data_IF_796731422739
#
_entry.id   IF_796731422739
#
_cell.length_a   1.000
_cell.length_b   1.000
_cell.length_c   1.000
_cell.angle_alpha   90.00
_cell.angle_beta   90.00
_cell.angle_gamma   90.00
#
_symmetry.space_group_name_H-M   'P 1'
#
loop_
_entity.id
_entity.type
_entity.pdbx_description
1 polymer ?
#
# COMPACT_ATOMS: atom_id res chain seq x y z
N UNK A 1 -27.87 5.40 -16.75
CA UNK A 1 -26.29 5.33 -16.62
C UNK A 1 -26.67 3.73 -16.00
N UNK A 2 -25.92 2.57 -16.69
CA UNK A 2 -26.01 1.30 -15.80
C UNK A 2 -24.71 1.38 -14.27
N UNK A 3 -25.16 1.02 -13.27
CA UNK A 3 -24.11 1.16 -12.24
C UNK A 3 -22.65 1.04 -12.16
N UNK A 4 -21.79 0.98 -12.26
CA UNK A 4 -20.28 0.63 -12.58
C UNK A 4 -19.92 -0.05 -11.01
N UNK A 5 -19.59 -0.75 -11.20
CA UNK A 5 -19.16 -1.74 -10.03
C UNK A 5 -17.74 -1.99 -9.67
N UNK A 6 -16.59 -2.01 -8.83
CA UNK A 6 -15.98 -1.72 -8.65
C UNK A 6 -15.36 -3.68 -7.73
N UNK A 7 -13.85 -4.00 -8.15
CA UNK A 7 -13.35 -5.57 -8.21
C UNK A 7 -12.02 -5.25 -7.20
N UNK A 8 -11.64 -5.01 -5.63
CA UNK A 8 -10.82 -5.25 -4.59
C UNK A 8 -11.07 -6.20 -4.21
N UNK A 9 -9.58 -6.87 -4.72
CA UNK A 9 -8.81 -8.14 -5.01
C UNK A 9 -7.61 -7.86 -3.29
N UNK A 10 -7.69 -8.69 -2.60
CA UNK A 10 -7.39 -8.21 -1.42
C UNK A 10 -7.97 -7.20 0.03
N UNK A 11 -8.87 -8.14 0.32
CA UNK A 11 -9.24 -7.23 1.52
C UNK A 11 -8.64 -7.40 2.93
N UNK A 12 -7.40 -6.33 3.31
CA UNK A 12 -6.26 -6.25 3.77
C UNK A 12 -6.27 -5.13 4.54
N UNK A 13 -5.74 -4.11 5.01
CA UNK A 13 -5.59 -3.33 5.46
C UNK A 13 -5.99 -1.94 4.63
N UNK A 14 -5.36 -1.71 3.59
CA UNK A 14 -5.92 -0.96 2.40
C UNK A 14 -6.99 -1.36 1.68
N UNK A 15 -6.94 -2.55 1.56
CA UNK A 15 -8.51 -2.87 0.70
C UNK A 15 -9.94 -2.28 1.45
N UNK A 16 -9.90 -2.50 2.52
CA UNK A 16 -11.11 -2.37 3.71
C UNK A 16 -11.08 -1.04 3.83
N UNK A 17 -10.23 -0.02 3.49
CA UNK A 17 -10.31 1.73 3.77
C UNK A 17 -10.46 1.79 2.14
N UNK A 18 -10.14 1.12 1.32
CA UNK A 18 -10.64 1.39 -0.18
C UNK A 18 -12.10 0.94 -0.73
N UNK A 19 -12.22 -0.09 0.10
CA UNK A 19 -13.91 -0.24 -0.11
C UNK A 19 -14.76 0.69 0.47
N UNK A 20 -14.32 1.33 2.12
CA UNK A 20 -15.10 2.24 2.42
C UNK A 20 -15.11 3.60 1.74
N UNK A 21 -13.85 4.44 1.28
CA UNK A 21 -14.09 5.06 0.25
C UNK A 21 -14.83 4.90 -1.09
N UNK A 22 -14.85 3.67 -1.58
CA UNK A 22 -15.68 3.59 -3.16
C UNK A 22 -17.07 3.31 -3.06
N UNK A 23 -17.58 3.08 -1.44
CA UNK A 23 -18.98 2.91 -1.04
C UNK A 23 -19.04 4.38 -0.63
N UNK A 24 -18.56 5.09 -0.55
CA UNK A 24 -18.66 6.59 0.45
C UNK A 24 -19.10 7.05 -1.30
N UNK A 25 -18.76 7.20 -2.60
CA UNK A 25 -18.89 7.55 -3.66
C UNK A 25 -20.11 6.84 -4.74
N UNK A 26 -21.01 5.58 -3.71
CA UNK A 26 -22.18 5.09 -4.38
C UNK A 26 -21.77 3.86 -5.39
N UNK A 27 -20.26 3.60 -5.29
CA UNK A 27 -20.06 2.27 -6.24
C UNK A 27 -20.11 1.40 -5.27
N UNK A 28 -21.18 0.46 -5.70
CA UNK A 28 -20.86 -1.39 -4.86
C UNK A 28 -19.65 -1.94 -5.61
N UNK A 29 -19.15 -2.77 -4.39
CA UNK A 29 -17.73 -3.26 -4.65
C UNK A 29 -18.10 -4.84 -4.51
N UNK A 30 -17.36 -5.17 -4.95
CA UNK A 30 -17.11 -7.20 -5.00
C UNK A 30 -16.02 -7.37 -4.01
N UNK A 31 -15.95 -7.62 -3.13
CA UNK A 31 -14.52 -7.66 -1.91
C UNK A 31 -13.95 -9.32 -2.22
N UNK A 32 -12.93 -9.23 -2.59
CA UNK A 32 -11.85 -11.10 -3.14
C UNK A 32 -11.03 -11.30 -2.29
N UNK A 33 -11.17 -11.94 -1.60
CA UNK A 33 -10.17 -12.79 -0.67
C UNK A 33 -9.85 -14.59 -0.43
N UNK A 34 -8.81 -14.48 0.26
CA UNK A 34 -9.10 -16.53 0.46
C UNK A 34 -8.71 -16.22 1.65
N UNK A 35 -9.04 -15.21 2.75
CA UNK A 35 -9.74 -15.09 4.04
C UNK A 35 -11.01 -15.08 4.32
N UNK A 36 -11.85 -15.90 4.94
CA UNK A 36 -13.13 -15.53 4.93
C UNK A 36 -13.09 -14.40 6.03
N UNK A 37 -12.54 -14.37 7.19
CA UNK A 37 -12.35 -13.44 8.29
C UNK A 37 -12.45 -12.33 7.89
N UNK A 38 -11.25 -12.00 6.56
CA UNK A 38 -11.12 -10.98 6.42
C UNK A 38 -12.40 -10.29 5.27
N UNK A 39 -13.21 -11.45 4.91
CA UNK A 39 -14.45 -11.13 4.21
C UNK A 39 -16.11 -10.69 5.08
N UNK A 40 -15.49 -11.34 6.13
CA UNK A 40 -17.06 -10.45 7.28
C UNK A 40 -16.86 -9.09 7.60
N UNK A 41 -15.64 -8.12 7.35
CA UNK A 41 -15.69 -6.99 7.31
C UNK A 41 -16.16 -6.06 6.41
N UNK A 42 -16.50 -7.21 5.56
CA UNK A 42 -17.27 -6.04 4.18
C UNK A 42 -19.03 -5.80 4.48
N UNK A 43 -19.52 -6.74 5.79
CA UNK A 43 -20.74 -6.89 6.16
C UNK A 43 -21.35 -5.30 5.88
N UNK A 44 -20.80 -4.73 7.05
CA UNK A 44 -21.10 -3.12 6.83
C UNK A 44 -21.20 -2.30 5.44
N UNK A 45 -20.87 -2.59 4.59
CA UNK A 45 -20.34 -1.83 3.40
C UNK A 45 -21.30 -2.26 2.06
N UNK A 46 -21.72 -1.68 1.39
CA UNK A 46 -22.80 -2.15 -0.15
C UNK A 46 -21.64 -3.17 -0.72
N UNK A 47 -21.14 -4.36 -0.55
CA UNK A 47 -20.13 -4.95 -0.67
C UNK A 47 -20.73 -6.56 -0.99
N UNK A 48 -20.31 -7.25 -2.32
CA UNK A 48 -20.44 -8.77 -2.30
C UNK A 48 -19.39 -9.14 -1.94
N UNK A 49 -19.26 -10.47 -0.94
CA UNK A 49 -17.59 -11.27 -0.94
C UNK A 49 -17.71 -12.10 -1.70
N UNK A 50 -16.57 -12.29 -2.44
CA UNK A 50 -16.36 -13.33 -3.14
C UNK A 50 -14.85 -13.87 -2.33
N UNK A 51 -15.18 -14.84 -2.67
CA UNK A 51 -13.87 -16.07 -1.88
C UNK A 51 -13.71 -16.44 -3.10
N UNK A 52 -12.37 -16.99 -2.62
CA UNK A 52 -11.09 -17.81 -3.17
C UNK A 52 -10.48 -18.27 -3.23
N UNK A 53 -10.33 -19.67 -3.49
CA UNK A 53 -9.76 -20.73 -3.15
C UNK A 53 -8.44 -20.67 -4.44
N UNK A 54 -7.08 -21.22 -4.11
CA UNK A 54 -6.13 -21.19 -5.28
C UNK A 54 -6.53 -22.25 -5.72
N UNK A 55 -7.14 -23.30 -5.35
CA UNK A 55 -6.76 -24.54 -5.36
C UNK A 55 -7.95 -25.01 -6.43
N UNK A 56 -9.30 -23.62 -6.56
CA UNK A 56 -10.30 -24.00 -7.18
C UNK A 56 -10.35 -22.93 -7.97
N UNK A 57 -10.90 -23.60 -9.64
CA UNK A 57 -11.66 -22.38 -10.98
C UNK A 57 -12.33 -21.25 -10.09
N UNK A 58 -12.22 -20.13 -10.21
CA UNK A 58 -13.15 -18.99 -9.58
C UNK A 58 -13.83 -18.48 -10.56
N UNK A 59 -15.35 -18.55 -10.11
CA UNK A 59 -16.25 -18.62 -10.99
C UNK A 59 -16.62 -16.85 -10.91
N UNK A 60 -16.03 -16.43 -11.25
CA UNK A 60 -16.66 -14.84 -11.44
C UNK A 60 -16.08 -13.49 -12.81
N UNK A 61 -17.02 -13.60 -13.30
CA UNK A 61 -17.19 -13.00 -14.58
C UNK A 61 -16.98 -10.90 -14.41
N UNK A 62 -15.87 -10.55 -14.80
CA UNK A 62 -15.45 -9.43 -15.03
C UNK A 62 -16.42 -8.23 -15.61
N UNK A 63 -17.32 -8.60 -16.64
CA UNK A 63 -18.19 -7.86 -17.91
C UNK A 63 -19.43 -8.39 -17.35
N UNK A 64 -20.05 -9.46 -16.85
CA UNK A 64 -21.66 -9.82 -16.01
C UNK A 64 -21.25 -9.09 -14.77
N UNK A 65 -20.85 -8.95 -14.48
CA UNK A 65 -20.82 -8.24 -12.96
C UNK A 65 -20.67 -6.53 -13.19
N UNK A 66 -20.83 -6.11 -14.22
CA UNK A 66 -20.43 -4.94 -14.96
C UNK A 66 -19.27 -3.97 -14.18
N UNK A 67 -18.32 -5.06 -14.07
CA UNK A 67 -16.73 -4.31 -13.08
C UNK A 67 -16.13 -3.33 -14.27
N UNK A 68 -15.92 -1.85 -13.89
CA UNK A 68 -15.47 -1.17 -14.59
C UNK A 68 -13.76 -0.51 -13.91
N UNK A 69 -13.73 -1.09 -12.76
CA UNK A 69 -12.17 -0.04 -11.21
C UNK A 69 -12.18 -2.00 -10.86
N UNK A 70 -10.74 -2.28 -11.29
CA UNK A 70 -10.32 -3.55 -10.66
C UNK A 70 -8.89 -3.10 -9.74
N UNK A 71 -8.65 -3.24 -8.73
CA UNK A 71 -7.41 -3.09 -7.98
C UNK A 71 -6.58 -4.25 -6.99
N UNK A 72 -6.17 -4.48 -7.78
CA UNK A 72 -5.14 -5.76 -6.61
C UNK A 72 -4.42 -5.36 -5.62
N UNK A 73 -4.21 -5.74 -4.22
CA UNK A 73 -3.00 -5.52 -3.55
C UNK A 73 -2.82 -6.46 -2.86
N UNK A 74 -3.04 -7.56 -3.52
CA UNK A 74 -2.64 -9.13 -2.79
C UNK A 74 -0.77 -9.15 -3.33
N UNK A 75 -0.18 -9.51 -2.62
CA UNK A 75 1.34 -9.66 -2.59
C UNK A 75 1.66 -11.49 -3.24
N UNK A 76 2.87 -11.22 -3.94
CA UNK A 76 3.23 -12.00 -4.71
C UNK A 76 3.32 -13.31 -3.54
N UNK A 77 2.89 -14.39 -3.94
CA UNK A 77 3.15 -15.89 -3.05
C UNK A 77 4.73 -16.52 -2.76
N UNK A 78 5.03 -17.30 -2.13
CA UNK A 78 6.54 -17.74 -1.42
C UNK A 78 7.05 -17.86 -2.93
N UNK A 79 6.80 -18.75 -3.65
CA UNK A 79 7.28 -19.16 -5.04
C UNK A 79 7.58 -18.10 -5.96
N UNK A 80 6.89 -16.32 -5.55
CA UNK A 80 7.52 -15.33 -6.60
C UNK A 80 6.51 -15.35 -7.53
N UNK A 81 5.51 -15.71 -7.74
CA UNK A 81 4.16 -15.37 -8.75
C UNK A 81 3.17 -14.71 -7.80
N UNK A 82 2.49 -13.75 -9.14
CA UNK A 82 1.18 -13.42 -8.50
C UNK A 82 0.14 -14.10 -8.31
N UNK A 83 -0.56 -14.26 -7.67
CA UNK A 83 -1.73 -15.44 -7.19
C UNK A 83 -2.77 -14.82 -7.96
N UNK A 84 -3.39 -13.91 -8.00
CA UNK A 84 -4.15 -13.39 -8.87
C UNK A 84 -4.14 -13.35 -9.74
N UNK A 85 -3.16 -13.01 -10.82
CA UNK A 85 -2.85 -12.76 -12.29
C UNK A 85 -2.70 -14.31 -12.76
N UNK A 86 -2.29 -15.45 -11.82
CA UNK A 86 -2.61 -16.85 -12.25
C UNK A 86 -4.23 -17.51 -12.32
N UNK A 87 -4.98 -16.71 -12.09
CA UNK A 87 -6.19 -17.17 -12.21
C UNK A 87 -7.22 -15.80 -13.02
N UNK A 88 -6.70 -14.81 -13.11
CA UNK A 88 -7.64 -13.63 -14.11
C UNK A 88 -6.81 -13.55 -15.72
N UNK A 89 -5.43 -14.23 -16.00
CA UNK A 89 -4.99 -13.42 -16.90
C UNK A 89 -5.87 -13.40 -18.29
N UNK A 90 -6.44 -14.30 -18.62
CA UNK A 90 -7.69 -14.67 -19.43
C UNK A 90 -8.58 -13.67 -19.44
N UNK A 91 -8.81 -13.14 -18.31
CA UNK A 91 -10.11 -12.54 -18.27
C UNK A 91 -9.90 -10.57 -17.91
N UNK A 92 -8.41 -10.83 -17.95
CA UNK A 92 -7.63 -9.27 -17.65
C UNK A 92 -6.99 -8.79 -19.22
N UNK A 93 -7.05 -10.22 -19.93
CA UNK A 93 -6.49 -10.01 -21.18
C UNK A 93 -7.83 -8.81 -22.31
N UNK A 94 -8.55 -9.56 -21.67
CA UNK A 94 -9.88 -8.73 -22.47
C UNK A 94 -10.62 -7.66 -21.61
N UNK A 95 -10.10 -7.41 -20.60
CA UNK A 95 -10.60 -6.41 -19.99
C UNK A 95 -10.18 -4.87 -20.45
N UNK A 96 -11.53 -4.26 -20.67
CA UNK A 96 -11.38 -2.84 -20.87
C UNK A 96 -11.42 -1.67 -19.66
N UNK A 97 -11.64 -1.91 -18.67
CA UNK A 97 -11.74 -0.82 -17.58
C UNK A 97 -10.72 -0.52 -16.90
N UNK A 98 -10.60 0.12 -15.50
CA UNK A 98 -9.49 0.69 -15.13
C UNK A 98 -8.59 -0.56 -14.59
N UNK A 99 -7.73 -0.87 -14.46
CA UNK A 99 -6.04 -1.90 -13.94
C UNK A 99 -5.39 -1.03 -13.03
N UNK A 100 -5.44 -1.17 -11.04
CA UNK A 100 -4.42 -0.72 -10.54
C UNK A 100 -3.55 -2.37 -10.00
N UNK A 101 -2.41 -1.84 -9.27
CA UNK A 101 -1.65 -3.01 -8.73
C UNK A 101 -0.76 -2.23 -7.22
N UNK A 102 -1.35 -2.80 -6.66
CA UNK A 102 -0.49 -1.99 -5.28
C UNK A 102 0.98 -2.91 -5.39
N UNK A 103 2.09 -1.90 -5.77
CA UNK A 103 3.37 -2.36 -5.20
C UNK A 103 3.85 -1.71 -4.38
N UNK A 104 5.83 -1.62 -4.07
CA UNK A 104 6.04 -1.20 -2.91
C UNK A 104 7.30 -0.51 -3.46
N UNK A 105 7.86 0.45 -2.74
CA UNK A 105 8.85 1.30 -3.10
C UNK A 105 10.14 0.57 -3.02
N UNK A 106 10.21 -0.86 -2.49
CA UNK A 106 10.97 -2.01 -2.30
C UNK A 106 11.90 -2.24 -3.70
N UNK A 107 11.14 -2.20 -4.66
CA UNK A 107 12.01 -2.10 -6.02
C UNK A 107 13.18 -1.02 -6.39
N UNK A 108 13.31 -0.32 -5.56
CA UNK A 108 14.14 0.89 -5.89
C UNK A 108 15.33 0.42 -4.91
N UNK A 109 16.34 0.03 -5.04
CA UNK A 109 17.40 0.38 -4.54
C UNK A 109 17.75 2.34 -3.70
N UNK A 110 19.31 2.29 -3.66
CA UNK A 110 19.86 3.87 -2.68
C UNK A 110 20.11 3.37 -1.54
N UNK A 111 21.03 4.23 -1.20
CA UNK A 111 21.78 4.44 -0.23
C UNK A 111 21.96 5.91 -0.06
N UNK A 112 22.72 6.60 1.15
CA UNK A 112 23.01 8.09 1.19
C UNK A 112 21.91 8.78 1.29
N UNK A 113 20.19 8.52 1.29
CA UNK A 113 19.57 9.07 1.38
C UNK A 113 18.57 9.84 0.31
N UNK A 114 19.36 9.28 -1.16
CA UNK A 114 19.40 9.62 -2.60
C UNK A 114 17.76 9.78 -2.96
N UNK A 115 17.67 10.82 -3.38
CA UNK A 115 16.03 11.35 -4.27
C UNK A 115 16.15 10.37 -5.22
N UNK A 116 14.57 9.72 -5.24
CA UNK A 116 14.47 8.70 -5.87
C UNK A 116 12.95 9.12 -6.61
N UNK A 117 12.76 9.32 -7.65
CA UNK A 117 11.27 9.43 -8.70
C UNK A 117 10.95 8.42 -9.33
N UNK A 118 9.91 8.97 -10.29
CA UNK A 118 9.25 7.16 -11.10
C UNK A 118 10.12 7.08 -12.09
N UNK A 119 11.00 8.04 -13.02
CA UNK A 119 12.09 7.83 -13.57
C UNK A 119 13.32 7.08 -13.16
N UNK A 120 13.48 7.46 -12.04
CA UNK A 120 14.58 6.58 -11.24
C UNK A 120 14.91 4.94 -11.55
N UNK A 121 15.91 4.67 -11.98
CA UNK A 121 16.22 2.97 -12.08
C UNK A 121 15.79 2.40 -11.30
N UNK A 122 15.60 1.28 -11.11
CA UNK A 122 14.89 0.05 -10.31
C UNK A 122 15.64 -0.95 -9.76
N UNK A 123 16.79 -0.88 -8.78
CA UNK A 123 17.97 -1.57 -8.26
C UNK A 123 17.51 -2.26 -7.45
N UNK A 124 16.33 -3.36 -7.21
CA UNK A 124 16.23 -3.88 -5.36
C UNK A 124 17.31 -4.54 -5.18
N UNK A 125 17.47 -4.66 -3.77
CA UNK A 125 18.50 -5.05 -3.14
C UNK A 125 18.09 -6.55 -2.38
N UNK A 126 17.01 -6.86 -2.42
CA UNK A 126 16.21 -7.84 -1.48
C UNK A 126 15.32 -9.38 -2.79
N UNK A 127 15.70 -10.45 -2.95
CA UNK A 127 14.52 -10.84 -3.49
C UNK A 127 13.21 -10.48 -3.54
N UNK A 128 12.98 -10.41 -2.83
CA UNK A 128 11.31 -9.44 -2.57
C UNK A 128 10.91 -8.26 -3.40
N UNK A 129 12.00 -7.34 -3.25
CA UNK A 129 11.92 -6.30 -4.78
C UNK A 129 12.20 -6.46 -5.82
N UNK A 130 13.13 -7.67 -6.04
CA UNK A 130 13.07 -8.42 -7.24
C UNK A 130 11.76 -9.15 -7.93
N UNK A 131 11.29 -9.85 -7.26
CA UNK A 131 9.82 -9.84 -7.57
C UNK A 131 9.15 -9.26 -7.58
N UNK A 132 9.15 -8.01 -7.14
CA UNK A 132 7.94 -7.46 -6.77
C UNK A 132 8.07 -6.35 -8.27
N UNK A 133 9.03 -6.20 -8.59
CA UNK A 133 9.49 -5.71 -10.13
C UNK A 133 9.31 -6.75 -11.23
N UNK A 134 9.58 -7.97 -11.05
CA UNK A 134 8.81 -8.73 -12.15
C UNK A 134 7.31 -8.46 -12.50
N UNK A 135 6.75 -8.79 -11.53
CA UNK A 135 5.12 -8.68 -11.04
C UNK A 135 4.92 -7.50 -11.93
N UNK A 136 5.56 -6.46 -11.29
CA UNK A 136 4.87 -5.09 -11.86
C UNK A 136 5.03 -5.11 -13.42
N UNK A 137 6.06 -5.92 -14.05
CA UNK A 137 5.94 -6.08 -15.53
C UNK A 137 4.75 -6.66 -16.56
N UNK A 138 4.72 -7.56 -15.14
CA UNK A 138 3.29 -8.79 -15.92
C UNK A 138 1.90 -7.98 -15.70
N UNK A 139 1.94 -7.08 -15.05
CA UNK A 139 0.57 -6.29 -14.36
C UNK A 139 0.38 -5.06 -15.54
N UNK A 140 1.38 -4.23 -16.19
CA UNK A 140 1.98 -3.70 -17.08
C UNK A 140 1.87 -3.91 -18.44
N UNK A 141 1.46 -5.29 -18.92
CA UNK A 141 1.36 -5.77 -20.26
C UNK A 141 -0.62 -6.02 -20.18
N UNK A 142 -0.90 -5.86 -19.24
CA UNK A 142 -2.39 -5.69 -19.26
C UNK A 142 -3.08 -4.19 -19.01
N UNK A 143 -2.22 -3.11 -19.15
CA UNK A 143 -1.83 -1.34 -18.92
C UNK A 143 -2.81 -1.23 -17.83
N UNK A 144 -2.04 -1.85 -16.23
CA UNK A 144 -2.25 -1.56 -15.47
C UNK A 144 -1.70 -0.14 -14.67
N UNK A 145 -2.18 1.06 -13.69
CA UNK A 145 -1.45 1.67 -13.42
C UNK A 145 -0.69 0.75 -12.22
N UNK A 146 0.78 1.01 -11.69
CA UNK A 146 1.53 1.01 -10.67
C UNK A 146 1.54 1.73 -9.46
N UNK A 147 1.19 1.37 -8.81
CA UNK A 147 1.37 2.50 -7.59
C UNK A 147 2.28 1.65 -6.20
N UNK A 148 3.41 2.16 -6.86
CA UNK A 148 4.73 1.68 -5.91
C UNK A 148 4.92 2.73 -4.20
N UNK A 149 3.95 1.67 -3.11
CA UNK A 149 3.85 2.06 -1.98
C UNK A 149 4.62 1.88 -0.94
N UNK A 150 5.32 3.51 -0.09
CA UNK A 150 5.67 3.92 0.64
C UNK A 150 5.37 2.63 2.38
N UNK A 151 6.18 3.15 2.92
CA UNK A 151 5.38 2.49 4.84
C UNK A 151 3.77 3.14 5.07
N UNK A 152 2.95 2.18 4.79
CA UNK A 152 1.53 2.39 4.97
C UNK A 152 1.30 3.10 6.59
N UNK A 153 0.63 3.74 7.03
CA UNK A 153 0.38 4.34 8.56
C UNK A 153 -1.02 4.57 8.60
N UNK A 154 -1.80 4.81 9.72
CA UNK A 154 -2.93 4.98 9.75
C UNK A 154 -3.85 4.21 11.41
N UNK A 155 -4.88 4.59 11.07
CA UNK A 155 -5.53 3.96 12.51
C UNK A 155 -5.38 2.47 12.29
N UNK A 156 -5.25 2.39 13.65
CA UNK A 156 -4.85 0.75 13.65
C UNK A 156 -3.67 0.05 13.12
N UNK A 157 -3.10 1.01 12.95
CA UNK A 157 -1.62 0.85 12.38
C UNK A 157 -0.60 1.55 12.50
N UNK A 158 -0.32 2.09 13.68
CA UNK A 158 0.34 3.35 14.45
C UNK A 158 1.66 2.78 15.12
N UNK A 159 2.52 4.12 15.50
CA UNK A 159 3.01 3.78 16.74
C UNK A 159 2.56 3.21 18.18
N UNK A 160 1.09 4.16 18.04
CA UNK A 160 0.30 4.33 19.20
C UNK A 160 0.08 2.93 19.76
N UNK A 161 -0.44 1.82 18.46
CA UNK A 161 -0.65 0.18 19.20
C UNK A 161 0.59 -0.32 19.54
N UNK A 162 2.18 0.20 19.09
CA UNK A 162 2.85 -0.67 19.50
C UNK A 162 3.42 -0.05 20.81
N UNK A 163 3.08 1.34 21.46
CA UNK A 163 3.10 2.03 22.55
C UNK A 163 2.94 1.21 23.61
N UNK A 164 1.38 0.44 23.61
CA UNK A 164 0.78 -0.44 24.80
C UNK A 164 1.63 -1.54 25.13
N UNK A 165 2.35 -2.13 23.99
CA UNK A 165 3.64 -3.95 24.12
C UNK A 165 4.70 -3.00 24.76
N UNK A 166 4.91 -3.10 26.33
CA UNK A 166 6.14 -3.13 27.02
C UNK A 166 7.57 -3.44 25.88
N UNK A 167 6.93 -4.73 25.32
CA UNK A 167 8.18 -5.51 24.89
C UNK A 167 9.06 -4.54 23.59
N UNK A 168 8.28 -3.02 22.92
CA UNK A 168 8.66 -2.44 21.78
C UNK A 168 9.86 -1.90 22.13
N UNK A 169 10.92 -1.65 21.13
CA UNK A 169 12.16 -0.80 21.32
C UNK A 169 12.00 -0.39 19.46
N UNK A 170 13.15 0.37 19.71
CA UNK A 170 13.24 1.38 18.76
C UNK A 170 14.56 1.03 18.23
N UNK A 171 14.99 1.04 17.08
CA UNK A 171 15.87 0.56 16.37
C UNK A 171 16.68 2.21 16.33
N UNK A 172 17.63 2.04 16.20
CA UNK A 172 18.67 3.26 15.60
C UNK A 172 19.59 3.00 14.69
N UNK A 173 19.47 3.29 13.58
CA UNK A 173 20.46 3.23 12.42
C UNK A 173 20.96 4.75 11.82
N UNK A 174 22.41 5.24 12.02
CA UNK A 174 22.33 6.30 11.64
C UNK A 174 22.23 6.85 10.20
N UNK A 175 21.88 8.01 9.82
CA UNK A 175 21.54 8.23 8.25
C UNK A 175 20.73 7.69 8.07
N UNK A 176 19.79 7.17 8.29
CA UNK A 176 18.52 6.11 8.02
C UNK A 176 17.36 6.10 8.24
N UNK A 177 16.53 6.58 6.79
CA UNK A 177 15.02 7.40 6.82
C UNK A 177 14.06 6.22 6.34
N UNK A 178 13.39 6.52 6.82
CA UNK A 178 12.05 5.43 6.12
C UNK A 178 10.73 6.48 5.55
N UNK A 179 10.56 6.05 3.99
CA UNK A 179 9.10 6.56 3.37
C UNK A 179 8.04 6.33 4.45
N UNK A 180 6.77 7.28 4.08
CA UNK A 180 5.54 7.05 4.51
C UNK A 180 4.96 7.68 4.24
N UNK A 181 3.58 6.97 3.84
CA UNK A 181 2.08 7.62 3.32
C UNK A 181 0.91 7.26 4.10
N UNK A 182 0.20 8.29 4.71
CA UNK A 182 -0.90 7.80 4.99
C UNK A 182 -1.84 6.97 4.58
N UNK A 183 -2.78 6.11 5.12
CA UNK A 183 -3.80 5.31 4.19
C UNK A 183 -5.28 6.27 3.86
N UNK A 184 -5.16 7.29 4.46
CA UNK A 184 -6.25 7.95 3.49
C UNK A 184 -5.73 9.01 2.19
N UNK A 185 -4.55 9.49 2.40
CA UNK A 185 -3.84 9.54 0.94
C UNK A 185 -3.93 8.57 0.22
N UNK A 186 -2.64 7.66 0.49
CA UNK A 186 -2.92 5.85 -0.33
C UNK A 186 -4.61 6.10 -1.14
N UNK A 187 -5.72 6.04 -0.30
CA UNK A 187 -6.88 5.42 -0.70
C UNK A 187 -7.09 6.76 -2.11
N UNK A 188 -7.08 8.28 -1.56
CA UNK A 188 -7.57 9.40 -2.49
C UNK A 188 -6.77 9.01 -3.53
N UNK A 189 -5.48 8.76 -3.63
CA UNK A 189 -4.55 8.77 -4.60
C UNK A 189 -4.83 7.79 -5.48
N UNK A 190 -5.38 6.51 -5.34
CA UNK A 190 -5.92 5.31 -5.51
C UNK A 190 -7.54 5.89 -6.74
N UNK A 191 -7.96 6.36 -6.16
CA UNK A 191 -9.36 7.49 -6.44
C UNK A 191 -9.07 8.24 -7.78
N UNK A 192 -8.03 9.37 -7.38
CA UNK A 192 -7.73 10.28 -8.30
C UNK A 192 -7.53 9.59 -9.73
N UNK A 193 -6.03 8.50 -9.51
CA UNK A 193 -5.87 8.22 -10.56
C UNK A 193 -6.62 7.02 -11.62
N UNK A 194 -7.88 6.56 -11.20
CA UNK A 194 -9.28 6.07 -11.55
C UNK A 194 -9.88 7.31 -12.51
N UNK A 195 -10.03 8.39 -11.72
CA UNK A 195 -10.76 9.10 -12.12
C UNK A 195 -9.95 10.16 -13.49
N UNK A 196 -8.85 9.51 -13.38
CA UNK A 196 -7.76 10.00 -14.63
C UNK A 196 -6.65 9.35 -15.06
N UNK A 197 -7.54 8.43 -15.84
CA UNK A 197 -6.78 6.97 -15.89
C UNK A 197 -5.98 7.02 -17.23
N UNK A 198 -4.54 6.28 -16.83
CA UNK A 198 -3.18 6.64 -17.97
C UNK A 198 -3.09 5.37 -17.85
N UNK A 199 -2.96 4.40 -18.91
CA UNK A 199 -2.62 3.08 -18.72
C UNK A 199 -1.24 3.10 -18.67
N UNK A 200 -0.50 2.18 -17.97
CA UNK A 200 1.00 1.59 -17.80
C UNK A 200 1.59 2.70 -16.73
N UNK A 201 0.93 3.92 -16.44
CA UNK A 201 1.46 4.68 -15.02
C UNK A 201 1.93 4.27 -14.33
N UNK A 202 3.05 4.44 -14.20
CA UNK A 202 3.84 3.90 -12.45
C UNK A 202 3.56 5.42 -11.63
N UNK A 203 3.38 5.55 -10.47
CA UNK A 203 3.20 6.09 -9.05
C UNK A 203 4.27 5.91 -8.33
N UNK A 204 4.54 6.67 -8.08
CA UNK A 204 5.77 6.97 -6.35
C UNK A 204 4.22 7.32 -5.32
N UNK A 205 4.23 6.12 -4.09
CA UNK A 205 3.36 6.96 -3.17
C UNK A 205 3.63 6.80 -1.85
N UNK A 206 4.45 8.51 -2.19
CA UNK A 206 5.08 8.52 -0.51
C UNK A 206 4.75 10.37 -0.15
N UNK A 207 4.72 10.59 1.28
CA UNK A 207 4.49 12.02 1.89
C UNK A 207 5.21 12.80 1.11
N UNK A 208 6.72 12.50 0.93
CA UNK A 208 8.07 13.34 0.07
C UNK A 208 8.78 13.87 1.47
N UNK A 209 8.09 13.09 2.85
CA UNK A 209 8.79 13.72 4.19
C UNK A 209 9.28 12.55 4.85
N UNK A 210 10.25 11.28 4.56
CA UNK A 210 10.77 10.89 5.50
C UNK A 210 11.22 11.23 6.91
N UNK A 211 10.89 10.09 7.37
CA UNK A 211 11.98 10.70 9.01
C UNK A 211 12.48 9.08 9.42
N UNK A 212 13.40 9.20 10.43
CA UNK A 212 14.13 8.38 11.02
C UNK A 212 13.30 7.30 12.18
N UNK A 213 13.43 6.62 12.25
CA UNK A 213 12.44 5.60 13.66
C UNK A 213 12.55 6.32 15.07
N UNK A 214 12.84 6.45 15.02
CA UNK A 214 13.42 7.85 16.89
C UNK A 214 12.43 9.05 16.61
N UNK A 215 12.66 9.69 15.43
CA UNK A 215 11.39 10.91 15.20
C UNK A 215 10.28 10.79 15.35
N UNK A 216 9.47 9.45 14.60
CA UNK A 216 8.35 9.32 13.98
C UNK A 216 7.55 8.43 15.71
N UNK A 217 8.50 7.67 16.73
CA UNK A 217 7.73 7.52 17.67
C UNK A 217 8.33 8.68 19.01
N UNK A 218 9.21 9.75 18.68
CA UNK A 218 9.07 10.56 19.62
C UNK A 218 7.92 11.19 19.40
N UNK A 219 7.32 11.69 18.61
CA UNK A 219 6.15 12.31 17.91
C UNK A 219 4.63 11.52 18.59
N UNK A 220 4.73 10.06 18.36
CA UNK A 220 3.96 9.59 18.96
C UNK A 220 4.03 9.72 20.22
N UNK A 221 4.52 9.74 20.90
CA UNK A 221 4.99 9.91 22.74
C UNK A 221 4.77 11.03 23.05
N UNK A 222 4.86 12.16 22.57
CA UNK A 222 4.62 13.46 22.87
C UNK A 222 3.06 13.85 23.02
N UNK A 223 2.26 13.41 21.29
CA UNK A 223 1.25 13.58 21.18
C UNK A 223 0.13 12.62 22.58
N UNK A 224 0.31 11.57 22.18
CA UNK A 224 0.17 10.31 23.48
C UNK A 224 0.45 10.73 25.18
N UNK A 225 1.40 11.49 25.11
CA UNK A 225 2.07 11.59 26.84
C UNK A 225 2.56 10.12 26.82
N UNK A 226 3.15 9.44 26.50
CA UNK A 226 3.46 7.92 26.89
C UNK A 226 5.50 8.22 26.88
N UNK A 227 5.67 7.51 27.59
CA UNK A 227 7.26 7.33 27.90
C UNK A 227 7.87 6.73 26.23
N UNK A 228 9.06 6.61 26.04
CA UNK A 228 9.80 6.27 24.75
C UNK A 228 10.24 4.91 25.17
N UNK A 229 9.99 4.31 24.16
CA UNK A 229 10.89 2.73 24.21
C UNK A 229 11.89 2.92 24.31
N UNK A 230 12.74 1.94 25.00
CA UNK A 230 14.26 1.89 25.07
C UNK A 230 14.57 1.41 23.07
N UNK A 231 15.86 2.87 23.43
CA UNK A 231 16.32 2.54 21.73
C UNK A 231 17.59 1.90 21.98
N UNK A 232 17.91 0.79 20.54
CA UNK A 232 19.25 -0.36 20.91
C UNK A 232 19.85 0.87 19.24
N UNK A 233 20.87 0.22 18.96
CA UNK A 233 21.61 0.40 17.72
C UNK A 233 21.47 -0.92 16.71
N UNK A 234 21.56 -0.71 15.60
CA UNK A 234 21.03 -1.76 14.74
C UNK A 234 22.09 -3.18 15.31
N UNK A 235 23.47 -2.59 15.64
CA UNK A 235 24.07 -3.50 15.65
C UNK A 235 23.61 -4.87 16.81
N UNK A 236 23.40 -4.15 18.07
CA UNK A 236 22.56 -4.67 19.15
C UNK A 236 21.24 -5.52 19.52
N UNK A 237 20.55 -5.68 18.08
CA UNK A 237 19.74 -6.25 18.06
C UNK A 237 19.44 -7.89 16.59
N UNK A 238 18.62 -8.75 17.40
CA UNK A 238 18.91 -9.93 16.24
C UNK A 238 17.44 -9.98 15.70
N UNK A 239 17.49 -9.59 14.39
CA UNK A 239 16.73 -9.83 13.27
C UNK A 239 16.88 -10.65 12.24
N UNK A 240 15.56 -10.87 12.16
CA UNK A 240 15.38 -11.92 11.06
C UNK A 240 15.97 -11.25 9.88
N UNK A 241 15.78 -12.00 8.23
CA UNK A 241 16.24 -11.14 7.16
C UNK A 241 15.15 -10.64 6.82
N UNK A 242 13.35 -10.60 6.67
CA UNK A 242 12.81 -9.92 6.70
C UNK A 242 13.24 -8.36 7.24
N UNK A 243 12.93 -8.61 8.66
CA UNK A 243 13.55 -7.49 9.62
C UNK A 243 14.74 -6.24 8.75
N UNK A 244 15.94 -7.21 8.62
CA UNK A 244 17.07 -6.96 8.28
C UNK A 244 16.77 -5.67 6.73
N UNK A 245 16.33 -6.67 5.49
CA UNK A 245 15.60 -6.21 4.62
C UNK A 245 15.24 -4.63 4.29
N UNK A 246 14.34 -4.26 5.30
CA UNK A 246 13.81 -2.62 5.78
C UNK A 246 14.69 -1.42 6.23
N UNK A 247 16.13 -2.68 6.55
CA UNK A 247 17.36 -1.62 6.78
C UNK A 247 18.48 -1.15 6.26
N UNK A 248 18.46 -2.28 4.75
CA UNK A 248 19.23 -1.80 3.60
C UNK A 248 19.62 -1.30 2.65
N UNK A 249 18.11 -0.22 2.49
CA UNK A 249 18.36 1.01 1.86
C UNK A 249 17.64 1.87 2.66
N UNK A 250 18.29 3.25 2.46
CA UNK A 250 17.86 4.67 3.15
C UNK A 250 17.90 5.75 1.52
N UNK A 251 16.55 6.18 1.44
CA UNK A 251 16.43 7.17 0.60
C UNK A 251 15.10 7.95 0.47
N UNK A 252 14.67 9.12 -0.26
CA UNK A 252 14.23 9.94 0.00
C UNK A 252 13.36 9.65 -1.79
N UNK A 253 11.98 9.11 -1.30
CA UNK A 253 10.78 8.77 -2.66
C UNK A 253 9.93 9.67 -2.40
N UNK A 254 10.10 10.40 -3.74
CA UNK A 254 9.23 11.37 -4.23
C UNK A 254 8.21 11.25 -5.21
N UNK A 255 7.31 11.56 -5.45
CA UNK A 255 6.78 11.57 -7.06
C UNK A 255 6.45 12.94 -7.82
N UNK A 256 6.47 12.93 -9.12
CA UNK A 256 6.72 13.88 -10.30
C UNK A 256 4.91 13.72 -10.50
N UNK A 257 4.44 12.60 -10.62
CA UNK A 257 3.22 12.56 -10.88
C UNK A 257 2.21 13.03 -9.89
N UNK A 258 2.71 12.90 -8.47
CA UNK A 258 1.34 13.64 -7.83
C UNK A 258 1.45 15.00 -8.01
N UNK A 259 2.99 15.47 -8.10
CA UNK A 259 2.95 16.73 -7.77
C UNK A 259 2.54 17.33 -9.46
N UNK A 260 3.02 16.93 -10.78
CA UNK A 260 2.74 17.55 -11.59
C UNK A 260 1.28 17.31 -12.48
N UNK A 261 1.07 16.23 -12.51
CA UNK A 261 -0.36 15.45 -13.17
C UNK A 261 -1.52 15.57 -12.22
N UNK A 262 -1.51 15.26 -11.25
CA UNK A 262 -2.69 15.41 -10.12
C UNK A 262 -2.72 16.81 -9.56
N UNK A 263 -1.59 17.29 -9.34
CA UNK A 263 -1.79 18.57 -8.06
C UNK A 263 -2.37 18.23 -7.11
N UNK A 264 -1.70 17.18 -6.62
CA UNK A 264 -1.91 16.74 -5.45
C UNK A 264 -1.92 17.36 -3.75
N UNK A 265 -3.11 17.80 -3.17
CA UNK A 265 -2.93 17.91 -1.84
C UNK A 265 -2.90 17.05 -0.94
N UNK A 266 -2.14 16.89 -0.26
CA UNK A 266 -2.13 15.58 0.70
C UNK A 266 -3.30 16.31 2.14
N UNK A 267 -3.47 15.45 2.59
CA UNK A 267 -4.65 15.46 3.75
C UNK A 267 -3.54 15.34 4.94
N UNK A 268 -2.97 14.98 4.85
CA UNK A 268 -1.48 14.51 6.20
C UNK A 268 -0.30 14.88 5.00
N UNK A 269 0.08 15.72 5.01
CA UNK A 269 1.14 15.91 4.21
C UNK A 269 2.65 15.62 4.81
N UNK A 270 2.55 14.94 6.04
CA UNK A 270 3.31 14.67 7.20
C UNK A 270 3.26 13.57 7.55
N UNK A 271 4.56 13.41 8.57
CA UNK A 271 4.12 11.70 9.95
C UNK A 271 3.44 12.81 10.98
N UNK A 272 3.46 13.92 11.08
CA UNK A 272 2.88 14.63 12.36
C UNK A 272 1.42 14.73 12.18
N UNK A 273 1.26 15.63 10.97
CA UNK A 273 -0.13 15.68 11.13
C UNK A 273 -1.03 14.56 11.15
N UNK A 274 -0.44 13.27 10.57
CA UNK A 274 -1.45 12.25 10.25
C UNK A 274 -1.28 11.18 11.92
N UNK A 275 -0.44 11.38 12.73
CA UNK A 275 -0.32 10.83 14.10
C UNK A 275 -1.16 11.79 14.70
N UNK A 276 -1.47 13.06 14.51
CA UNK A 276 -2.21 13.96 15.41
C UNK A 276 -4.08 13.16 14.82
N UNK A 277 -4.00 13.22 13.81
CA UNK A 277 -5.11 13.03 12.92
C UNK A 277 -6.11 11.33 13.72
N UNK A 278 -4.30 10.14 13.33
CA UNK A 278 -5.06 9.55 13.81
C UNK A 278 -5.38 9.33 15.88
N UNK A 279 -4.65 10.00 16.70
CA UNK A 279 -4.71 10.43 17.66
C UNK A 279 -5.92 10.85 18.21
N UNK A 280 -6.50 11.94 17.24
CA UNK A 280 -7.86 12.26 17.44
C UNK A 280 -9.19 11.10 17.24
N UNK A 281 -8.81 10.15 16.17
CA UNK A 281 -9.41 8.85 16.07
C UNK A 281 -10.14 8.46 17.12
N UNK A 282 -8.90 7.95 18.16
CA UNK A 282 -8.37 7.30 19.18
C UNK A 282 -9.40 7.50 20.33
N UNK A 283 -9.57 8.79 20.66
CA UNK A 283 -10.13 9.77 21.70
C UNK A 283 -11.85 10.24 21.53
#
# INVERSE_FOLDING_TARGET
METQNALVIGIGYVGIRLVEKINSLGIKVFGLSRNKKSLNKLERYNAKKVYWDEKSVLDFNLVDNNINFVLSSVPPNSLGNDPVLNIFNKKLSQYKGWLGYISSTSVYGGENNQIIDENSECLPLTTRGFTRLKIEREWLNFGSEIFRVAGIYGYKRSPFEKLLDKKTYIIDKENHVFNRIHIDDLVEIIIKSYTNPRPQRIINISDGNPCNQIEFYREACRISNSKMPKIYKINEIKMSDMQKSFWLSSKHIVSSILKNEFNYKFIHPDYKSGLKAIWKMKN
#
